data_IF_133425692941
#
_entry.id   IF_133425692941
#
_cell.length_a   1.000
_cell.length_b   1.000
_cell.length_c   1.000
_cell.angle_alpha   90.00
_cell.angle_beta   90.00
_cell.angle_gamma   90.00
#
_symmetry.space_group_name_H-M   'P 1'
#
loop_
_entity.id
_entity.type
_entity.pdbx_description
1 polymer ?
#
# COMPACT_ATOMS: atom_id res chain seq x y z
N UNK A 1 20.39 -35.23 -19.27
CA UNK A 1 19.94 -34.93 -18.14
C UNK A 1 19.56 -35.17 -17.20
N UNK A 2 19.09 -35.60 -15.74
CA UNK A 2 17.36 -36.22 -14.84
C UNK A 2 16.67 -34.74 -15.41
N UNK A 3 15.44 -34.87 -15.25
CA UNK A 3 14.66 -33.49 -14.80
C UNK A 3 14.84 -33.42 -13.49
N UNK A 4 14.49 -32.37 -13.40
CA UNK A 4 14.71 -31.99 -11.76
C UNK A 4 13.50 -32.08 -10.90
N UNK A 5 13.42 -32.97 -9.80
CA UNK A 5 12.28 -32.79 -9.53
C UNK A 5 11.13 -31.69 -9.48
N UNK A 6 10.27 -31.26 -9.43
CA UNK A 6 8.74 -30.03 -9.08
C UNK A 6 8.73 -29.79 -7.34
N UNK A 7 8.72 -28.48 -7.67
CA UNK A 7 8.85 -28.29 -5.86
C UNK A 7 7.34 -28.81 -5.42
N UNK A 8 7.03 -29.91 -4.25
CA UNK A 8 5.61 -29.64 -4.13
C UNK A 8 4.73 -28.72 -3.30
N UNK A 9 5.37 -27.82 -2.78
CA UNK A 9 4.40 -26.68 -3.03
C UNK A 9 4.60 -25.58 -3.78
N UNK A 10 4.49 -25.95 -5.21
CA UNK A 10 4.38 -24.59 -6.01
C UNK A 10 3.48 -24.42 -6.37
N UNK A 11 2.35 -25.32 -6.36
CA UNK A 11 0.69 -24.58 -6.33
C UNK A 11 0.53 -22.96 -5.34
N UNK A 12 1.37 -23.79 -4.06
CA UNK A 12 0.39 -23.08 -2.71
C UNK A 12 1.43 -21.92 -3.13
N UNK A 13 3.03 -21.70 -3.54
CA UNK A 13 3.94 -20.76 -4.00
C UNK A 13 3.25 -19.58 -4.85
N UNK A 14 2.62 -20.26 -5.71
CA UNK A 14 2.14 -19.25 -6.49
C UNK A 14 1.26 -18.14 -6.10
N UNK A 15 0.33 -19.59 -5.72
CA UNK A 15 -1.32 -18.64 -4.76
C UNK A 15 -0.79 -17.24 -4.02
N UNK A 16 -0.21 -17.83 -3.33
CA UNK A 16 0.80 -16.38 -2.10
C UNK A 16 1.03 -15.48 -2.26
N UNK A 17 1.97 -15.52 -3.73
CA UNK A 17 2.83 -14.65 -4.75
C UNK A 17 1.60 -13.94 -5.31
N UNK A 18 0.44 -14.13 -5.59
CA UNK A 18 -0.99 -13.36 -6.49
C UNK A 18 -1.50 -12.83 -4.96
N UNK A 19 -1.83 -13.55 -3.84
CA UNK A 19 -2.48 -12.90 -2.57
C UNK A 19 -1.33 -11.73 -2.07
N UNK A 20 -0.50 -12.29 -2.02
CA UNK A 20 0.31 -10.65 -1.83
C UNK A 20 0.64 -9.36 -3.03
N UNK A 21 0.39 -9.98 -4.08
CA UNK A 21 0.41 -8.42 -5.37
C UNK A 21 -0.95 -8.41 -5.16
N UNK A 22 -2.08 -8.44 -4.65
CA UNK A 22 -3.30 -8.61 -4.94
C UNK A 22 -3.33 -7.72 -3.85
N UNK A 23 -2.82 -8.13 -2.69
CA UNK A 23 -2.86 -6.86 -1.49
C UNK A 23 -1.71 -5.78 -1.46
N UNK A 24 -1.02 -5.89 -2.22
CA UNK A 24 0.11 -4.73 -2.07
C UNK A 24 -0.80 -3.38 -3.11
N UNK A 25 -1.73 -4.05 -3.91
CA UNK A 25 -2.34 -3.34 -4.97
C UNK A 25 -3.76 -2.88 -3.96
N UNK A 26 -4.59 -3.58 -3.71
CA UNK A 26 -5.38 -3.23 -2.69
C UNK A 26 -4.93 -1.47 -1.80
N UNK A 27 -3.84 -2.36 -1.24
CA UNK A 27 -3.22 -1.21 0.04
C UNK A 27 -2.75 0.38 -0.72
N UNK A 28 -2.39 0.12 -2.09
CA UNK A 28 -1.72 1.23 -2.71
C UNK A 28 -2.99 2.19 -3.18
N UNK A 29 -4.32 1.31 -3.75
CA UNK A 29 -5.88 1.79 -3.94
C UNK A 29 -5.83 2.83 -2.67
N UNK A 30 -6.27 1.98 -1.38
CA UNK A 30 -6.79 2.57 -0.29
C UNK A 30 -5.98 4.15 0.38
N UNK A 31 -4.70 3.71 -0.06
CA UNK A 31 -3.90 5.30 0.14
C UNK A 31 -3.59 6.22 -0.79
N UNK A 32 -4.43 5.44 -2.13
CA UNK A 32 -4.46 6.61 -3.09
C UNK A 32 -5.89 7.31 -2.70
N UNK A 33 -6.59 6.97 -2.12
CA UNK A 33 -7.80 7.29 -1.09
C UNK A 33 -7.25 8.36 -0.49
N UNK A 34 -6.69 7.68 0.91
CA UNK A 34 -6.67 9.00 1.63
C UNK A 34 -5.72 9.86 1.77
N UNK A 35 -5.11 9.99 0.73
CA UNK A 35 -4.40 10.86 -0.01
C UNK A 35 -5.33 12.07 -0.55
N UNK A 36 -6.15 11.36 -1.66
CA UNK A 36 -7.40 12.42 -2.08
C UNK A 36 -8.29 13.01 -1.03
N UNK A 37 -8.72 12.40 0.13
CA UNK A 37 -9.89 12.77 0.98
C UNK A 37 -8.66 13.98 2.06
N UNK A 38 -7.49 13.66 2.20
CA UNK A 38 -6.71 14.58 2.87
C UNK A 38 -6.69 15.63 1.97
N UNK A 39 -6.21 15.43 0.52
CA UNK A 39 -6.62 17.22 -0.15
C UNK A 39 -7.57 17.92 -0.43
N UNK A 40 -8.75 16.78 -0.34
CA UNK A 40 -10.18 17.63 -0.13
C UNK A 40 -10.24 18.48 0.89
N UNK A 41 -9.64 17.89 1.86
CA UNK A 41 -10.20 18.28 3.43
C UNK A 41 -9.16 19.69 3.84
N UNK A 42 -8.19 19.86 2.95
CA UNK A 42 -7.19 20.84 2.83
C UNK A 42 -7.48 21.95 2.13
N UNK A 43 -8.35 21.76 0.57
CA UNK A 43 -8.97 22.49 0.46
C UNK A 43 -10.25 23.35 0.39
N UNK A 44 -10.97 22.50 1.75
CA UNK A 44 -12.11 22.55 2.24
C UNK A 44 -11.69 24.01 3.64
N UNK A 45 -10.35 23.72 4.19
CA UNK A 45 -9.64 25.01 4.98
C UNK A 45 -9.34 25.58 4.34
N UNK A 46 -8.70 25.60 3.52
CA UNK A 46 -8.07 27.04 2.77
C UNK A 46 -9.49 27.85 2.43
N UNK A 47 -10.61 27.34 1.82
CA UNK A 47 -12.14 27.57 1.43
C UNK A 47 -12.54 28.57 2.27
N UNK A 48 -12.70 27.59 3.85
CA UNK A 48 -13.10 28.27 5.07
C UNK A 48 -12.50 29.55 5.71
N UNK A 49 -11.13 29.67 5.01
CA UNK A 49 -10.01 30.65 5.61
C UNK A 49 -10.46 32.32 4.43
N UNK A 50 -10.60 31.69 3.34
CA UNK A 50 -11.11 32.43 2.40
C UNK A 50 -12.72 33.62 2.73
N UNK A 51 -13.14 32.73 3.17
CA UNK A 51 -14.78 32.85 3.39
C UNK A 51 -14.70 33.62 4.91
N UNK A 52 -13.73 33.47 5.88
CA UNK A 52 -13.56 34.40 7.02
C UNK A 52 -12.89 35.73 5.86
N UNK A 53 -12.05 35.72 5.04
CA UNK A 53 -11.10 36.95 4.75
C UNK A 53 -12.45 37.75 3.74
N UNK A 54 -13.04 37.41 3.40
CA UNK A 54 -14.32 37.84 2.55
C UNK A 54 -15.13 38.57 3.41
N UNK A 55 -15.44 37.92 4.59
CA UNK A 55 -16.52 38.14 5.38
C UNK A 55 -15.88 39.57 6.76
N UNK A 56 -14.76 39.38 6.48
CA UNK A 56 -13.84 40.70 6.91
C UNK A 56 -13.38 42.00 6.31
N UNK A 57 -13.30 41.56 4.98
CA UNK A 57 -13.20 42.96 3.86
C UNK A 57 -14.38 43.42 3.64
N UNK A 58 -15.95 42.86 3.16
CA UNK A 58 -16.71 43.09 3.35
C UNK A 58 -17.26 44.24 4.74
N UNK A 59 -17.12 43.47 6.20
CA UNK A 59 -16.60 44.60 7.38
C UNK A 59 -16.40 45.86 7.11
N UNK A 60 -15.24 46.11 7.01
CA UNK A 60 -14.42 47.13 6.48
C UNK A 60 -14.88 48.05 5.49
N UNK A 61 -14.94 47.15 3.98
CA UNK A 61 -15.94 47.77 2.93
C UNK A 61 -17.57 48.52 3.44
N UNK A 62 -17.99 48.36 4.80
CA UNK A 62 -19.35 48.56 5.28
C UNK A 62 -19.06 49.94 5.77
N UNK A 63 -17.90 49.24 6.38
CA UNK A 63 -17.30 50.31 8.06
C UNK A 63 -17.10 51.87 6.98
N UNK A 64 -16.27 52.03 5.91
CA UNK A 64 -15.86 52.91 5.46
C UNK A 64 -17.27 53.56 4.19
N UNK A 65 -18.26 53.00 4.15
CA UNK A 65 -18.94 53.31 3.30
C UNK A 65 -20.11 54.14 4.34
N UNK A 66 -20.16 53.72 5.50
CA UNK A 66 -20.72 54.71 6.61
C UNK A 66 -19.90 55.25 7.28
N UNK A 67 -18.72 55.52 6.78
CA UNK A 67 -17.55 56.74 7.78
C UNK A 67 -17.59 57.77 6.58
N UNK A 68 -17.71 57.61 5.19
CA UNK A 68 -17.97 58.27 4.31
C UNK A 68 -19.30 59.29 3.90
N UNK A 69 -20.29 58.71 4.81
CA UNK A 69 -21.71 59.02 4.54
C UNK A 69 -22.55 58.10 3.17
N UNK A 70 -21.64 57.05 3.05
CA UNK A 70 -22.24 56.57 1.75
C UNK A 70 -23.28 55.85 2.00
N UNK A 71 -24.28 55.57 2.95
CA UNK A 71 -25.07 54.64 3.13
C UNK A 71 -26.11 55.01 3.90
N UNK A 72 -27.15 55.00 3.92
CA UNK A 72 -28.66 55.18 4.88
C UNK A 72 -28.77 54.11 5.57
N UNK A 73 -29.93 54.25 6.79
CA UNK A 73 -29.87 53.54 7.59
C UNK A 73 -30.10 51.90 7.52
N UNK A 74 -31.21 51.95 6.16
CA UNK A 74 -31.81 50.92 5.76
C UNK A 74 -30.51 50.01 4.67
N UNK A 75 -29.53 50.61 4.23
CA UNK A 75 -28.46 50.14 3.82
C UNK A 75 -27.51 49.64 4.95
N UNK A 76 -27.44 50.15 5.70
CA UNK A 76 -26.57 49.60 7.31
C UNK A 76 -27.11 48.27 7.78
N UNK A 77 -28.32 48.32 7.64
CA UNK A 77 -29.33 47.70 8.27
C UNK A 77 -29.24 46.01 7.62
N UNK A 78 -29.17 46.39 6.09
CA UNK A 78 -28.93 45.03 5.33
C UNK A 78 -27.30 45.09 4.99
N UNK A 79 -26.53 45.79 5.19
CA UNK A 79 -24.82 45.38 5.50
C UNK A 79 -24.78 44.25 6.16
N UNK A 80 -25.68 44.74 7.85
CA UNK A 80 -25.78 44.03 8.44
C UNK A 80 -26.46 42.91 8.58
N UNK A 81 -27.09 42.44 7.89
CA UNK A 81 -27.63 41.11 8.05
C UNK A 81 -26.73 40.32 7.07
N UNK A 82 -26.43 41.19 6.27
CA UNK A 82 -25.68 39.93 4.97
C UNK A 82 -24.15 39.15 5.62
N UNK A 83 -23.35 40.01 6.65
CA UNK A 83 -22.29 40.28 6.82
C UNK A 83 -22.65 38.50 8.02
N UNK A 84 -23.51 38.84 9.35
CA UNK A 84 -24.44 37.89 9.96
C UNK A 84 -24.54 36.35 8.63
N UNK A 85 -25.49 36.39 7.71
CA UNK A 85 -25.48 35.75 6.86
C UNK A 85 -24.08 34.71 6.61
N UNK A 86 -23.15 35.46 5.94
CA UNK A 86 -21.91 34.75 5.63
C UNK A 86 -21.20 34.52 7.04
N UNK A 87 -21.25 35.03 7.87
CA UNK A 87 -21.11 34.35 9.18
C UNK A 87 -21.69 32.86 9.49
N UNK A 88 -23.05 32.92 8.73
CA UNK A 88 -23.62 31.74 9.50
C UNK A 88 -23.44 30.35 8.31
N UNK A 89 -23.12 30.86 6.79
CA UNK A 89 -22.21 30.22 5.58
C UNK A 89 -21.11 29.47 6.15
N UNK A 90 -20.06 30.68 6.96
CA UNK A 90 -19.02 30.09 7.65
C UNK A 90 -19.12 28.77 8.75
N UNK A 91 -20.28 28.96 9.51
CA UNK A 91 -20.16 27.82 10.39
C UNK A 91 -21.03 26.60 10.13
N UNK A 92 -22.00 26.64 8.89
CA UNK A 92 -22.05 25.55 7.98
C UNK A 92 -21.30 24.99 7.47
N UNK A 93 -20.28 25.41 6.57
CA UNK A 93 -19.33 24.65 6.09
C UNK A 93 -18.57 24.09 7.07
N UNK A 94 -17.84 24.72 7.74
CA UNK A 94 -17.31 24.14 9.20
C UNK A 94 -17.77 22.69 9.47
N UNK A 95 -19.12 22.31 9.43
CA UNK A 95 -19.65 21.66 9.92
C UNK A 95 -19.80 20.02 8.45
N UNK A 96 -19.39 20.63 7.50
CA UNK A 96 -18.84 19.75 6.04
C UNK A 96 -17.24 19.46 6.19
N UNK A 97 -17.17 20.58 7.06
CA UNK A 97 -14.87 20.05 7.80
C UNK A 97 -15.18 19.31 8.44
N UNK A 98 -15.94 19.18 9.22
CA UNK A 98 -16.16 17.60 10.35
C UNK A 98 -16.60 16.73 9.65
N UNK A 99 -17.69 16.67 8.70
CA UNK A 99 -18.24 15.20 7.92
C UNK A 99 -16.75 14.77 7.33
N UNK A 100 -16.11 15.61 6.63
CA UNK A 100 -14.66 15.42 6.01
C UNK A 100 -13.34 15.16 6.65
N UNK A 101 -13.92 15.43 7.65
CA UNK A 101 -12.68 14.73 8.48
C UNK A 101 -13.12 13.41 9.07
N UNK A 102 -14.43 13.18 9.42
CA UNK A 102 -14.96 11.23 9.25
C UNK A 102 -14.49 10.66 8.10
N UNK A 103 -14.75 10.79 7.51
CA UNK A 103 -14.28 10.50 5.68
C UNK A 103 -12.51 9.91 6.06
N UNK A 104 -11.98 11.00 6.13
CA UNK A 104 -10.22 10.98 5.75
C UNK A 104 -10.22 9.99 7.17
N UNK A 105 -10.73 9.99 8.26
CA UNK A 105 -10.38 9.04 9.52
C UNK A 105 -10.82 7.61 9.29
N UNK A 106 -12.28 7.34 8.35
CA UNK A 106 -12.33 6.09 7.97
C UNK A 106 -11.46 5.68 6.94
N UNK A 107 -10.99 6.34 6.18
CA UNK A 107 -10.07 6.20 4.84
C UNK A 107 -8.74 6.14 5.13
N UNK A 108 -8.30 6.43 6.58
CA UNK A 108 -7.06 6.08 6.83
C UNK A 108 -7.17 4.66 7.80
N UNK A 109 -8.24 4.04 8.49
CA UNK A 109 -8.66 3.28 8.92
C UNK A 109 -8.57 2.08 7.92
N UNK A 110 -9.17 2.34 6.68
CA UNK A 110 -9.04 1.31 5.85
C UNK A 110 -7.85 0.79 5.63
N UNK A 111 -6.72 2.12 5.08
CA UNK A 111 -5.77 2.26 4.63
C UNK A 111 -4.86 1.10 5.63
N UNK A 112 -4.54 1.53 6.88
CA UNK A 112 -4.03 1.00 7.92
C UNK A 112 -4.69 -0.68 7.75
N UNK A 113 -6.11 -1.18 7.95
CA UNK A 113 -6.33 -2.86 7.64
C UNK A 113 -5.71 -3.15 6.50
N UNK A 114 -5.89 -2.63 5.32
CA UNK A 114 -4.77 -3.26 4.01
C UNK A 114 -3.78 -3.24 4.39
N UNK A 115 -2.63 -2.70 4.63
CA UNK A 115 -1.50 -2.33 5.20
C UNK A 115 -1.22 -3.77 5.90
N UNK A 116 -1.96 -3.99 6.95
CA UNK A 116 -1.65 -4.98 8.04
C UNK A 116 -2.09 -6.82 7.48
N UNK A 117 -2.86 -7.13 6.23
CA UNK A 117 -3.21 -7.64 5.40
C UNK A 117 -2.27 -8.06 4.25
N UNK A 118 -1.52 -7.09 3.70
CA UNK A 118 -0.58 -7.09 2.40
C UNK A 118 0.87 -7.29 3.95
N UNK A 119 1.12 -7.23 4.98
CA UNK A 119 1.93 -7.56 6.15
C UNK A 119 2.12 -9.11 6.14
N UNK A 120 0.30 -9.06 6.48
CA UNK A 120 0.67 -11.04 6.56
C UNK A 120 0.78 -11.62 5.41
N UNK A 121 0.67 -11.29 4.09
CA UNK A 121 0.15 -12.06 2.68
C UNK A 121 2.09 -11.90 2.80
N UNK A 122 2.61 -10.74 2.84
CA UNK A 122 4.07 -11.18 2.96
C UNK A 122 4.91 -11.98 3.08
N UNK A 123 4.24 -11.67 5.06
CA UNK A 123 4.93 -12.75 5.39
C UNK A 123 5.08 -14.64 5.28
N UNK A 124 3.71 -14.57 4.78
CA UNK A 124 3.18 -16.00 4.23
C UNK A 124 3.80 -16.30 2.89
N UNK A 125 4.14 -15.44 2.10
CA UNK A 125 4.62 -15.68 0.86
C UNK A 125 6.40 -15.76 1.37
N UNK A 126 7.23 -15.00 1.97
CA UNK A 126 8.11 -14.95 2.70
C UNK A 126 8.43 -16.36 3.49
N UNK A 127 7.41 -16.97 4.21
CA UNK A 127 7.89 -18.02 5.02
C UNK A 127 7.66 -19.23 3.49
N UNK A 128 6.85 -19.44 2.70
CA UNK A 128 6.91 -20.11 2.11
C UNK A 128 8.16 -20.33 0.48
N UNK A 129 9.26 -19.11 0.33
CA UNK A 129 9.97 -18.79 -0.35
C UNK A 129 11.41 -19.29 0.04
N UNK A 130 11.67 -19.02 1.20
CA UNK A 130 12.63 -19.27 2.50
C UNK A 130 12.47 -21.31 2.32
N UNK A 131 11.23 -22.11 2.57
CA UNK A 131 11.11 -23.13 2.12
C UNK A 131 11.99 -23.81 1.22
N UNK A 132 11.16 -23.38 0.04
CA UNK A 132 11.21 -23.69 -1.57
C UNK A 132 12.89 -23.43 -1.35
N UNK A 133 13.61 -22.14 -1.20
CA UNK A 133 14.80 -22.66 -1.09
C UNK A 133 15.82 -23.25 -0.40
N UNK A 134 15.37 -23.66 1.00
CA UNK A 134 16.13 -24.62 1.40
C UNK A 134 15.68 -25.91 0.91
N UNK A 135 14.47 -26.66 0.18
CA UNK A 135 13.99 -27.24 -0.85
C UNK A 135 15.13 -27.84 -1.51
N UNK A 136 15.32 -26.61 -2.76
CA UNK A 136 16.15 -26.72 -3.62
C UNK A 136 17.19 -27.08 -3.05
N UNK A 137 18.27 -26.87 -1.55
CA UNK A 137 19.29 -27.08 -1.71
C UNK A 137 19.71 -28.58 -1.19
N UNK A 138 18.76 -28.78 -0.69
CA UNK A 138 18.23 -30.35 0.03
C UNK A 138 18.45 -30.87 -1.49
N UNK A 139 17.68 -31.00 -2.44
CA UNK A 139 17.34 -31.78 -3.83
C UNK A 139 18.73 -32.04 -4.44
N UNK A 140 19.70 -30.33 -4.18
CA UNK A 140 20.84 -30.26 -5.09
C UNK A 140 21.66 -31.41 -4.65
N UNK A 141 21.57 -31.14 -2.88
CA UNK A 141 23.06 -31.99 -2.35
C UNK A 141 22.59 -33.48 -2.38
N UNK A 142 21.61 -33.76 -2.47
CA UNK A 142 20.85 -35.36 -2.99
C UNK A 142 21.00 -36.14 -4.28
N UNK A 143 21.05 -35.25 -5.43
CA UNK A 143 21.69 -35.25 -6.51
C UNK A 143 23.01 -35.35 -6.89
N UNK A 144 23.77 -34.38 -6.23
CA UNK A 144 25.17 -34.52 -6.12
C UNK A 144 25.34 -35.87 -5.40
N UNK A 145 24.97 -36.50 -4.22
CA UNK A 145 25.39 -37.37 -3.58
C UNK A 145 25.25 -38.60 -4.61
N UNK A 146 23.82 -38.71 -4.99
CA UNK A 146 24.12 -40.17 -5.88
C UNK A 146 24.76 -39.93 -6.99
N UNK A 147 25.14 -38.86 -7.83
CA UNK A 147 25.66 -38.73 -9.09
C UNK A 147 27.53 -39.07 -8.26
N UNK A 148 28.10 -38.91 -7.21
CA UNK A 148 29.48 -39.18 -6.46
C UNK A 148 29.49 -40.89 -6.20
N UNK A 149 27.85 -41.34 -5.89
CA UNK A 149 27.97 -42.60 -5.64
C UNK A 149 28.15 -43.52 -6.88
N UNK A 150 27.25 -42.74 -7.73
CA UNK A 150 27.62 -43.74 -9.40
C UNK A 150 28.55 -43.82 -10.16
N UNK A 151 29.60 -42.82 -9.88
CA UNK A 151 30.69 -42.25 -10.26
C UNK A 151 31.58 -43.80 -9.25
N UNK A 152 31.59 -43.35 -8.37
CA UNK A 152 32.14 -44.68 -7.50
C UNK A 152 31.97 -46.17 -7.90
N UNK A 153 30.60 -46.56 -8.00
CA UNK A 153 30.53 -47.85 -8.65
C UNK A 153 30.80 -47.74 -9.87
N UNK A 154 30.84 -46.66 -10.83
CA UNK A 154 31.39 -47.20 -12.45
C UNK A 154 32.99 -47.29 -12.78
N UNK A 155 33.45 -46.72 -11.04
CA UNK A 155 35.26 -46.46 -11.21
C UNK A 155 35.73 -47.92 -10.40
N UNK A 156 34.68 -48.14 -9.63
CA UNK A 156 34.92 -49.83 -8.97
C UNK A 156 34.63 -51.14 -9.78
N UNK A 157 33.69 -50.57 -11.32
CA UNK A 157 33.31 -51.58 -11.92
C UNK A 157 34.62 -51.78 -12.91
N UNK A 158 34.66 -50.53 -13.31
CA UNK A 158 36.17 -50.21 -14.14
C UNK A 158 37.55 -51.12 -13.30
N UNK A 159 37.82 -50.83 -12.54
CA UNK A 159 38.34 -51.56 -11.95
C UNK A 159 38.69 -52.84 -11.91
N UNK A 160 37.85 -53.58 -11.31
CA UNK A 160 37.37 -55.05 -11.41
C UNK A 160 37.41 -55.31 -12.83
N UNK A 161 37.10 -54.92 -13.68
CA UNK A 161 37.44 -55.34 -14.90
C UNK A 161 38.63 -55.30 -15.56
N UNK A 162 39.30 -54.43 -15.63
CA UNK A 162 41.20 -54.50 -15.37
C UNK A 162 41.77 -55.56 -14.65
N UNK A 163 41.25 -55.43 -13.31
CA UNK A 163 42.18 -56.69 -12.37
C UNK A 163 41.52 -57.86 -12.89
N UNK A 164 40.33 -58.35 -13.41
CA UNK A 164 40.29 -59.55 -14.19
C UNK A 164 41.24 -59.76 -15.62
N UNK A 165 41.16 -58.61 -16.27
CA UNK A 165 41.66 -58.67 -17.66
C UNK A 165 42.97 -59.29 -17.17
N UNK A 166 44.09 -58.52 -16.03
CA UNK A 166 45.08 -58.59 -15.83
C UNK A 166 45.21 -60.47 -15.18
N UNK A 167 44.54 -60.95 -14.42
CA UNK A 167 44.60 -62.45 -14.49
C UNK A 167 44.15 -63.26 -15.36
N UNK A 168 43.65 -62.84 -16.63
CA UNK A 168 43.24 -63.82 -17.53
C UNK A 168 44.66 -64.10 -18.73
N UNK A 169 45.62 -62.65 -18.42
CA UNK A 169 46.42 -62.40 -19.29
C UNK A 169 47.83 -63.96 -18.60
N UNK A 170 47.75 -64.04 -17.42
CA UNK A 170 48.69 -64.84 -16.62
C UNK A 170 48.52 -65.98 -16.41
#
# INVERSE_FOLDING_TARGET
MAKKPSYRLQTLFDIREKEKSQAEDVYAQKKKIEHQEQATLDEMKQRHTDMIQFREDKKIEYADKIRNGGMNINQINAGDRHIARLKEEEVAFLGEIDKQQEVLKQAQRDAHNAMDDMLEATKAFKALEKHKEKWQKEVKRDLRLKEEDAMDDVAQAQYFAQLNEQKSKE
#
